data_IF_676076817263
#
_entry.id   IF_676076817263
#
_cell.length_a   1.000
_cell.length_b   1.000
_cell.length_c   1.000
_cell.angle_alpha   90.00
_cell.angle_beta   90.00
_cell.angle_gamma   90.00
#
_symmetry.space_group_name_H-M   'P 1'
#
loop_
_entity.id
_entity.type
_entity.pdbx_description
1 polymer ?
#
# COMPACT_ATOMS: atom_id res chain seq x y z
N UNK A 1 -10.32 17.41 10.74
CA UNK A 1 -9.08 16.84 9.63
C UNK A 1 -9.31 18.20 8.76
N UNK A 2 -8.11 18.91 8.57
CA UNK A 2 -7.80 18.95 7.37
C UNK A 2 -8.68 18.67 5.71
N UNK A 3 -9.41 19.20 5.25
CA UNK A 3 -10.24 18.21 4.03
C UNK A 3 -8.87 18.06 3.27
N UNK A 4 -7.86 18.83 3.35
CA UNK A 4 -6.58 18.85 1.94
C UNK A 4 -5.53 18.09 2.50
N UNK A 5 -5.73 17.38 3.79
CA UNK A 5 -4.78 16.12 4.23
C UNK A 5 -4.54 15.17 3.60
N UNK A 6 -3.43 14.73 2.99
CA UNK A 6 -3.76 13.58 2.24
C UNK A 6 -4.02 12.22 3.53
N UNK A 7 -4.61 11.34 3.36
CA UNK A 7 -4.60 9.49 3.87
C UNK A 7 -3.31 8.94 3.63
N UNK A 8 -2.16 8.37 4.55
CA UNK A 8 -1.41 7.92 3.97
C UNK A 8 -1.56 6.35 4.71
N UNK A 9 -0.57 5.70 4.60
CA UNK A 9 -0.62 4.34 4.83
C UNK A 9 -0.84 3.97 6.35
N UNK A 10 0.45 4.58 6.91
CA UNK A 10 0.65 4.63 7.94
C UNK A 10 -0.50 5.24 8.96
N UNK A 11 -1.53 5.65 8.46
CA UNK A 11 -2.82 6.33 9.37
C UNK A 11 -3.74 5.41 9.25
N UNK A 12 -3.58 4.50 8.27
CA UNK A 12 -4.50 3.23 8.55
C UNK A 12 -5.04 2.50 9.46
N UNK A 13 -5.94 2.01 10.23
CA UNK A 13 -5.86 1.26 11.16
C UNK A 13 -5.95 -0.48 10.07
N UNK A 14 -5.05 -1.40 11.14
CA UNK A 14 -5.54 -3.19 10.47
C UNK A 14 -7.03 -3.30 10.28
N UNK A 15 -7.03 -3.89 9.35
CA UNK A 15 -8.66 -4.12 8.53
C UNK A 15 -9.12 -3.58 7.94
N UNK A 16 -8.40 -1.85 7.90
CA UNK A 16 -8.85 -1.07 6.94
C UNK A 16 -8.42 -1.01 5.43
N UNK A 17 -9.60 -1.12 4.50
CA UNK A 17 -9.35 -1.11 3.01
C UNK A 17 -9.08 -0.27 2.47
N UNK A 18 -7.97 0.21 1.45
CA UNK A 18 -8.04 1.34 0.72
C UNK A 18 -7.45 0.72 -0.76
N UNK A 19 -7.68 1.31 -1.42
CA UNK A 19 -6.87 2.03 -3.19
C UNK A 19 -5.81 2.80 -2.77
N UNK A 20 -4.45 2.69 -3.69
CA UNK A 20 -3.68 3.51 -3.86
C UNK A 20 -3.49 3.74 -5.10
N UNK A 21 -3.10 5.13 -5.70
CA UNK A 21 -2.61 5.46 -7.10
C UNK A 21 -1.28 4.94 -7.35
N UNK A 22 -1.56 4.28 -8.48
CA UNK A 22 -0.01 3.71 -8.89
C UNK A 22 0.23 4.89 -10.63
N UNK A 23 1.56 5.21 -9.32
CA UNK A 23 2.14 6.27 -10.24
C UNK A 23 2.73 5.67 -11.90
N UNK A 24 2.88 6.49 -12.81
CA UNK A 24 3.28 5.62 -13.82
C UNK A 24 4.86 5.29 -13.51
N UNK A 25 5.17 4.21 -13.68
CA UNK A 25 6.93 3.92 -13.34
C UNK A 25 6.77 2.78 -12.09
N UNK A 26 5.40 2.74 -11.37
CA UNK A 26 5.65 2.03 -10.51
C UNK A 26 5.72 0.49 -10.36
N UNK A 27 5.23 0.03 -12.06
CA UNK A 27 5.29 -1.09 -12.69
C UNK A 27 5.76 -1.38 -13.58
N UNK A 28 7.21 -0.57 -14.15
CA UNK A 28 7.76 -0.72 -15.06
C UNK A 28 8.33 -1.74 -15.39
N UNK A 29 8.07 -3.17 -15.87
CA UNK A 29 8.75 -4.21 -15.59
C UNK A 29 7.68 -5.65 -15.19
N UNK A 30 7.18 -5.16 -14.22
CA UNK A 30 5.94 -6.04 -13.01
C UNK A 30 5.05 -5.89 -13.32
N UNK A 31 4.03 -5.12 -14.57
CA UNK A 31 3.04 -5.10 -14.64
C UNK A 31 1.55 -4.15 -15.00
N UNK A 32 2.09 -3.14 -14.96
CA UNK A 32 1.65 -1.72 -14.82
C UNK A 32 0.39 -1.53 -13.75
N UNK A 33 -0.34 -0.17 -14.64
CA UNK A 33 -1.44 0.08 -14.15
C UNK A 33 -2.55 0.07 -15.13
N UNK A 34 -2.73 -1.22 -15.04
CA UNK A 34 -3.71 -2.18 -16.38
C UNK A 34 -5.18 -1.59 -16.80
N UNK A 35 -5.26 -0.34 -15.28
CA UNK A 35 -6.93 0.44 -15.51
C UNK A 35 -8.10 0.19 -14.73
N UNK A 36 -7.21 -0.67 -13.74
CA UNK A 36 -8.14 -0.94 -12.66
C UNK A 36 -7.28 -1.17 -11.26
N UNK A 37 -7.89 -0.49 -10.23
CA UNK A 37 -7.40 -0.08 -8.64
C UNK A 37 -7.68 -1.68 -7.77
N UNK A 38 -6.29 -1.87 -7.22
CA UNK A 38 -6.76 -3.63 -6.80
C UNK A 38 -6.85 -2.48 -4.86
N UNK A 39 -7.83 -3.20 -4.69
CA UNK A 39 -8.49 -3.04 -3.42
C UNK A 39 -7.44 -3.66 -2.38
N UNK A 40 -7.10 -3.22 -1.40
CA UNK A 40 -6.12 -3.81 -0.16
C UNK A 40 -6.57 -3.80 1.12
N UNK A 41 -6.31 -4.54 1.92
CA UNK A 41 -6.37 -4.70 3.62
C UNK A 41 -5.32 -4.80 3.91
N UNK A 42 -5.08 -3.50 5.11
CA UNK A 42 -3.46 -3.58 5.95
C UNK A 42 -3.80 -4.46 6.55
N UNK A 43 -2.68 -5.28 7.22
CA UNK A 43 -2.18 -5.67 8.06
C UNK A 43 -1.25 -5.59 9.28
N UNK A 44 -1.41 -6.21 10.38
CA UNK A 44 -0.42 -6.23 11.56
C UNK A 44 1.14 -6.41 11.10
N UNK A 45 1.41 -6.88 10.13
CA UNK A 45 2.83 -7.06 9.40
C UNK A 45 3.71 -5.65 9.00
N UNK A 46 4.66 -5.93 9.47
CA UNK A 46 5.49 -4.51 9.07
C UNK A 46 6.69 -4.90 8.55
N UNK A 47 7.45 -4.32 7.84
CA UNK A 47 9.08 -4.48 7.14
C UNK A 47 10.07 -3.68 7.90
N UNK A 48 10.47 -3.70 8.98
CA UNK A 48 11.26 -3.12 9.97
C UNK A 48 12.79 -2.82 9.31
N UNK A 49 13.41 -3.78 8.56
CA UNK A 49 14.52 -3.49 8.31
C UNK A 49 14.93 -4.63 6.82
N UNK A 50 16.24 -4.42 6.41
CA UNK A 50 16.19 -5.19 5.02
C UNK A 50 16.11 -6.25 5.08
N UNK A 51 15.70 -6.99 4.30
CA UNK A 51 15.29 -8.31 4.05
C UNK A 51 16.47 -9.08 2.47
N UNK A 52 16.81 -9.89 2.91
CA UNK A 52 18.21 -10.24 2.02
C UNK A 52 17.04 -10.37 0.45
N UNK A 53 17.70 -9.48 -0.55
CA UNK A 53 17.31 -9.24 -1.91
C UNK A 53 15.99 -8.20 -1.93
N UNK A 54 15.97 -7.54 -0.75
CA UNK A 54 15.33 -6.06 -0.97
C UNK A 54 15.37 -4.87 0.12
N UNK A 55 16.50 -3.88 -0.36
CA UNK A 55 16.88 -2.85 -0.03
C UNK A 55 15.74 -1.84 0.48
N UNK A 56 14.99 -2.17 1.49
CA UNK A 56 14.42 -0.90 1.07
C UNK A 56 14.53 0.06 2.48
N UNK A 57 15.04 1.03 1.83
CA UNK A 57 15.56 2.48 2.76
C UNK A 57 14.86 2.67 3.76
N UNK A 58 13.67 2.58 3.59
CA UNK A 58 12.33 3.39 4.02
C UNK A 58 11.25 1.92 4.56
N UNK A 59 10.63 2.73 5.44
CA UNK A 59 9.74 1.38 6.65
C UNK A 59 8.72 1.43 5.62
N UNK A 60 8.46 0.15 5.90
CA UNK A 60 6.75 -0.31 4.97
C UNK A 60 6.23 -1.27 5.79
N UNK A 61 4.45 -0.87 5.58
CA UNK A 61 3.49 -1.91 6.32
C UNK A 61 3.27 -2.91 5.38
N UNK A 62 2.73 -4.09 5.20
CA UNK A 62 2.15 -4.76 4.79
C UNK A 62 0.53 -4.95 4.69
N UNK A 63 0.26 -4.86 3.03
CA UNK A 63 -1.41 -5.37 2.87
C UNK A 63 -1.60 -6.52 2.10
N UNK A 64 -2.92 -7.34 1.89
CA UNK A 64 -2.83 -7.67 1.22
C UNK A 64 -4.70 -7.44 0.06
N UNK A 65 -3.60 -7.96 -1.22
CA UNK A 65 -4.83 -7.74 -2.18
C UNK A 65 -6.36 -8.53 -1.65
N UNK A 66 -7.21 -7.97 -1.80
CA UNK A 66 -8.25 -9.12 -1.21
C UNK A 66 -8.89 -9.72 -2.56
N UNK A 67 -9.04 -9.84 -3.41
CA UNK A 67 -9.06 -10.80 -4.81
C UNK A 67 -7.73 -11.62 -4.84
N UNK A 68 -6.60 -11.21 -5.18
CA UNK A 68 -5.32 -12.16 -5.45
C UNK A 68 -5.11 -12.66 -4.45
N UNK A 69 -5.53 -12.25 -2.65
CA UNK A 69 -5.01 -12.51 -1.55
C UNK A 69 -3.45 -12.55 -1.50
N UNK A 70 -2.42 -12.12 -2.77
CA UNK A 70 -1.19 -11.35 -2.52
C UNK A 70 -1.09 -10.92 -1.80
N UNK A 71 0.27 -10.78 -0.58
CA UNK A 71 0.47 -10.08 0.15
C UNK A 71 1.76 -8.77 -0.78
N UNK A 72 1.60 -7.44 -0.27
CA UNK A 72 2.73 -6.20 -0.84
C UNK A 72 3.18 -5.77 0.34
N UNK A 73 4.29 -5.01 0.18
CA UNK A 73 4.88 -4.18 0.95
C UNK A 73 4.58 -2.67 0.47
N UNK A 74 4.13 -1.60 1.78
CA UNK A 74 3.84 -0.61 0.82
C UNK A 74 4.56 0.52 1.89
N UNK A 75 4.90 1.40 1.63
CA UNK A 75 6.16 2.65 2.10
C UNK A 75 4.76 3.23 3.32
N UNK A 76 5.08 3.82 4.47
CA UNK A 76 4.29 4.09 5.45
C UNK A 76 4.32 5.54 5.06
N UNK A 77 4.71 6.14 4.31
CA UNK A 77 4.49 7.62 4.05
C UNK A 77 3.73 7.61 2.44
N UNK A 78 3.20 6.04 1.95
CA UNK A 78 2.29 6.58 0.61
C UNK A 78 0.64 7.09 0.79
N UNK A 79 0.79 7.58 -0.24
CA UNK A 79 -0.91 8.31 0.10
C UNK A 79 -1.62 6.83 -0.34
N UNK A 80 -2.83 7.23 0.00
CA UNK A 80 -3.80 5.95 0.09
C UNK A 80 -5.59 6.50 -0.03
N UNK A 81 -6.09 5.95 -0.54
CA UNK A 81 -7.67 6.60 -0.19
C UNK A 81 -8.08 5.19 0.79
N UNK A 82 -8.95 5.54 2.02
CA UNK A 82 -9.64 4.59 2.51
C UNK A 82 -11.00 4.39 2.00
N UNK A 83 -11.19 3.27 2.03
CA UNK A 83 -13.04 2.77 1.53
C UNK A 83 -13.60 2.48 2.43
N UNK A 84 -14.83 3.40 2.71
CA UNK A 84 -16.00 3.26 4.14
C UNK A 84 -16.72 2.34 3.39
N UNK A 85 -16.60 0.62 3.86
CA UNK A 85 -17.60 -0.08 3.63
C UNK A 85 -17.93 -0.45 5.05
#
# INVERSE_FOLDING_TARGET
MNPNEKLTFSQLSVGQKFIFFSSPGDNEGHGGFKGAHNVFEKTEDQVLGPRPGLMYGISHGRAVNIESRSTSDFPLSMSVILLAI
#
